data_IF_698489193456
#
_entry.id   IF_698489193456
#
_cell.length_a   1.000
_cell.length_b   1.000
_cell.length_c   1.000
_cell.angle_alpha   90.00
_cell.angle_beta   90.00
_cell.angle_gamma   90.00
#
_symmetry.space_group_name_H-M   'P 1'
#
loop_
_entity.id
_entity.type
_entity.pdbx_description
1 polymer ?
#
# COMPACT_ATOMS: atom_id res chain seq x y z
N UNK A 1 15.53 -5.40 -17.81
CA UNK A 1 13.78 -5.33 -16.87
C UNK A 1 12.95 -3.73 -17.47
N UNK A 2 14.14 -3.37 -17.97
CA UNK A 2 13.43 -1.94 -18.61
C UNK A 2 12.40 -2.19 -19.79
N UNK A 3 12.99 -3.64 -20.48
CA UNK A 3 11.96 -3.84 -21.74
C UNK A 3 10.60 -4.44 -21.53
N UNK A 4 10.91 -4.92 -20.60
CA UNK A 4 8.92 -5.38 -19.22
C UNK A 4 8.80 -3.79 -19.61
N UNK A 5 9.27 -2.81 -18.51
CA UNK A 5 8.63 -1.86 -18.32
C UNK A 5 7.71 -1.28 -19.84
N UNK A 6 8.89 -1.16 -20.63
CA UNK A 6 8.33 -0.41 -22.03
C UNK A 6 6.99 -1.10 -22.88
N UNK A 7 7.16 -2.50 -22.75
CA UNK A 7 5.67 -3.62 -23.38
C UNK A 7 4.60 -3.12 -22.27
N UNK A 8 4.73 -3.13 -21.18
CA UNK A 8 3.41 -3.03 -20.51
C UNK A 8 3.03 -1.30 -20.25
N UNK A 9 4.26 -0.45 -20.09
CA UNK A 9 4.00 1.01 -20.06
C UNK A 9 3.11 1.21 -18.71
N UNK A 10 3.60 0.44 -17.50
CA UNK A 10 3.46 0.41 -16.06
C UNK A 10 4.06 2.24 -15.71
N UNK A 11 3.69 2.23 -14.44
CA UNK A 11 4.00 3.41 -13.82
C UNK A 11 4.99 3.27 -12.67
N UNK A 12 5.05 2.20 -11.91
CA UNK A 12 5.41 1.80 -10.83
C UNK A 12 5.54 0.21 -10.63
N UNK A 13 6.56 -0.53 -10.16
CA UNK A 13 6.74 -1.60 -9.77
C UNK A 13 7.05 -1.60 -8.16
N UNK A 14 6.54 -2.52 -7.34
CA UNK A 14 6.33 -2.60 -6.12
C UNK A 14 7.01 -4.15 -5.40
N UNK A 15 7.67 -3.51 -4.71
CA UNK A 15 8.69 -5.19 -3.67
C UNK A 15 8.20 -4.35 -2.03
N UNK A 16 8.18 -5.45 -1.64
CA UNK A 16 8.67 -5.66 -0.03
C UNK A 16 10.15 -5.40 0.31
N UNK A 17 10.64 -5.04 1.30
CA UNK A 17 12.19 -4.14 1.02
C UNK A 17 12.73 -5.42 2.08
N UNK A 18 11.65 -6.11 3.21
CA UNK A 18 11.67 -6.97 3.89
C UNK A 18 12.97 -8.26 2.85
N UNK A 19 12.27 -8.60 1.55
CA UNK A 19 13.33 -9.27 0.90
C UNK A 19 14.40 -8.92 -0.43
N UNK A 20 14.79 -7.95 0.18
CA UNK A 20 15.68 -6.99 -0.95
C UNK A 20 17.40 -6.64 0.38
N UNK A 21 17.83 -7.56 -0.30
CA UNK A 21 19.64 -7.45 0.10
C UNK A 21 20.56 -6.72 -0.40
N UNK A 22 20.05 -6.01 -1.51
CA UNK A 22 20.78 -5.22 -2.33
C UNK A 22 20.18 -4.34 -2.90
N UNK A 23 19.95 -3.05 -2.46
CA UNK A 23 19.19 -1.79 -3.12
C UNK A 23 19.42 -1.22 -4.37
N UNK A 24 20.90 -1.68 -4.71
CA UNK A 24 21.54 -0.98 -5.44
C UNK A 24 21.34 -1.59 -6.86
N UNK A 25 20.91 -2.90 -7.01
CA UNK A 25 20.59 -3.33 -7.89
C UNK A 25 19.50 -3.27 -8.42
N UNK A 26 18.32 -2.62 -7.82
CA UNK A 26 17.09 -1.52 -7.91
C UNK A 26 17.36 -0.55 -8.60
N UNK A 27 18.15 0.70 -8.10
CA UNK A 27 18.50 1.60 -8.47
C UNK A 27 18.92 1.44 -10.16
N UNK A 28 20.07 0.63 -10.24
CA UNK A 28 20.85 0.44 -11.56
C UNK A 28 19.91 -0.46 -12.57
N UNK A 29 18.76 -0.58 -11.84
CA UNK A 29 17.87 -1.11 -13.32
C UNK A 29 16.81 -0.50 -13.81
N UNK A 30 17.26 1.34 -13.61
CA UNK A 30 16.65 1.58 -13.98
C UNK A 30 15.12 1.95 -14.17
N UNK A 31 14.31 0.91 -13.11
CA UNK A 31 12.66 0.59 -12.71
C UNK A 31 12.27 1.88 -12.17
N UNK A 32 10.66 2.44 -12.24
CA UNK A 32 10.10 3.15 -11.44
C UNK A 32 9.74 2.12 -10.30
N UNK A 33 10.69 1.74 -9.18
CA UNK A 33 10.69 0.79 -7.91
C UNK A 33 9.96 1.98 -6.87
N UNK A 34 9.11 1.57 -6.30
CA UNK A 34 8.25 1.63 -4.87
C UNK A 34 8.31 0.32 -3.83
N UNK A 35 8.48 0.86 -2.73
CA UNK A 35 9.01 -0.26 -1.39
C UNK A 35 7.17 0.26 -0.45
N UNK A 36 6.36 -0.73 0.02
CA UNK A 36 5.76 -0.83 0.36
C UNK A 36 5.90 -0.90 2.26
N UNK A 37 5.46 -0.22 2.99
CA UNK A 37 5.41 -1.01 4.37
C UNK A 37 4.53 -2.18 4.52
N UNK A 38 5.73 -2.97 5.67
CA UNK A 38 5.15 -4.25 6.24
C UNK A 38 4.32 -4.86 7.06
N UNK A 39 3.73 -5.43 7.21
CA UNK A 39 2.54 -5.88 8.11
C UNK A 39 3.06 -6.85 9.36
N UNK A 40 2.62 -6.60 10.47
CA UNK A 40 2.88 -6.89 12.12
C UNK A 40 3.52 -8.42 11.80
N UNK A 41 3.48 -9.60 10.80
CA UNK A 41 4.21 -11.09 10.72
C UNK A 41 5.54 -10.29 10.61
N UNK A 42 6.20 -9.48 10.03
CA UNK A 42 7.02 -9.02 9.57
C UNK A 42 8.31 -8.07 10.54
N UNK A 43 9.67 -8.46 10.64
CA UNK A 43 10.46 -7.93 11.71
C UNK A 43 10.78 -6.66 11.62
N UNK A 44 11.02 -6.00 10.47
CA UNK A 44 11.46 -4.65 9.87
C UNK A 44 10.35 -4.02 8.83
N UNK A 45 10.67 -2.56 8.52
CA UNK A 45 10.09 -1.65 7.09
C UNK A 45 8.68 -1.52 7.75
N UNK A 46 7.90 -2.31 8.98
CA UNK A 46 7.06 -1.68 10.12
C UNK A 46 6.18 -0.37 10.05
N UNK A 47 7.51 0.63 10.62
CA UNK A 47 7.33 1.96 11.25
C UNK A 47 7.71 3.14 9.87
N UNK A 48 7.18 3.98 10.49
CA UNK A 48 8.02 5.07 9.78
C UNK A 48 9.86 5.34 9.38
N UNK A 49 10.16 5.01 10.72
CA UNK A 49 12.10 4.96 11.18
C UNK A 49 12.40 3.92 10.10
N UNK A 50 12.08 2.77 10.16
CA UNK A 50 12.26 1.60 9.49
C UNK A 50 12.23 2.44 7.69
N UNK A 51 11.31 3.01 7.61
CA UNK A 51 11.01 3.10 5.60
C UNK A 51 11.43 4.30 5.25
N UNK A 52 11.45 5.35 6.41
CA UNK A 52 12.65 6.40 6.18
C UNK A 52 14.12 6.02 6.00
N UNK A 53 14.74 5.01 6.62
CA UNK A 53 16.17 4.45 6.15
C UNK A 53 16.72 4.17 4.93
N UNK A 54 15.28 3.45 4.29
CA UNK A 54 15.72 3.27 2.61
C UNK A 54 14.72 4.70 1.92
N UNK A 55 14.01 5.20 2.23
CA UNK A 55 13.49 6.39 1.60
C UNK A 55 14.64 7.74 0.76
N UNK A 56 15.07 7.69 2.36
CA UNK A 56 15.95 8.52 2.50
C UNK A 56 17.64 8.34 1.77
N UNK A 57 18.09 6.97 1.25
CA UNK A 57 19.05 6.60 0.32
C UNK A 57 18.75 6.61 -0.41
N UNK A 58 17.77 5.92 -1.23
CA UNK A 58 17.50 5.68 -2.45
C UNK A 58 15.92 6.34 -2.95
N UNK A 59 15.84 6.30 -4.60
CA UNK A 59 15.03 7.51 -5.03
C UNK A 59 13.51 7.05 -4.93
N UNK A 60 13.53 5.50 -4.64
CA UNK A 60 12.14 4.84 -4.42
C UNK A 60 11.09 5.93 -4.19
N UNK A 61 9.53 5.17 -4.64
CA UNK A 61 8.29 5.29 -4.29
C UNK A 61 8.00 5.06 -2.87
N UNK A 62 6.70 4.88 -2.44
CA UNK A 62 6.48 4.06 -1.30
C UNK A 62 5.18 3.75 -2.23
N UNK A 63 4.49 2.84 -1.70
CA UNK A 63 3.49 2.02 -1.35
C UNK A 63 2.99 1.64 -0.24
N UNK A 64 1.48 2.70 0.58
CA UNK A 64 1.62 3.05 1.75
C UNK A 64 0.15 2.01 1.72
N UNK A 65 0.48 0.78 1.87
CA UNK A 65 -0.97 -0.77 2.71
C UNK A 65 -1.16 -0.08 4.19
N UNK A 66 -2.23 0.14 4.16
CA UNK A 66 -3.19 0.27 4.92
C UNK A 66 -3.45 -0.81 5.88
N UNK A 67 -3.97 -1.86 5.23
CA UNK A 67 -3.79 -2.92 6.05
C UNK A 67 -2.93 -3.38 7.07
N UNK A 68 -1.61 -3.26 6.33
CA UNK A 68 -0.40 -3.38 7.18
C UNK A 68 0.02 -2.75 8.25
N UNK A 69 -0.54 -0.58 8.08
CA UNK A 69 -0.44 -0.11 8.88
C UNK A 69 -1.82 -0.56 10.30
N UNK A 70 -2.61 -0.96 9.89
CA UNK A 70 -3.41 -1.30 11.22
C UNK A 70 -3.82 -2.93 11.57
N UNK A 71 -2.81 -3.38 10.87
CA UNK A 71 -2.15 -5.15 11.46
C UNK A 71 -1.05 -5.00 12.58
N UNK A 72 -0.59 -3.41 12.31
CA UNK A 72 0.29 -3.20 13.43
C UNK A 72 -0.02 -2.41 14.50
N UNK A 73 -0.55 -1.57 14.53
CA UNK A 73 -1.75 -0.48 15.37
C UNK A 73 -3.15 -1.28 16.14
N UNK A 74 -3.60 -1.23 15.19
CA UNK A 74 -5.03 -1.41 15.43
C UNK A 74 -6.00 -0.15 15.23
N UNK A 75 -5.57 0.99 14.77
CA UNK A 75 -5.81 1.99 14.72
C UNK A 75 -5.26 2.64 13.49
N UNK A 76 -5.74 4.40 13.33
CA UNK A 76 -5.47 4.92 11.98
C UNK A 76 -3.72 5.51 12.48
N UNK A 77 -3.37 5.27 13.74
CA UNK A 77 -2.69 6.61 14.25
C UNK A 77 -0.86 5.97 12.82
N UNK A 78 -0.05 5.05 12.92
CA UNK A 78 0.45 4.73 12.31
C UNK A 78 -0.05 5.05 10.25
N UNK A 79 -1.26 4.85 10.07
CA UNK A 79 -1.24 5.16 8.55
C UNK A 79 -1.00 6.71 8.69
N UNK A 80 -1.43 7.60 9.57
CA UNK A 80 -1.57 8.89 9.32
C UNK A 80 0.24 9.30 9.83
N UNK A 81 1.07 8.56 10.57
CA UNK A 81 2.31 8.82 10.30
C UNK A 81 3.13 8.63 9.15
N UNK A 82 2.57 7.89 8.63
CA UNK A 82 3.10 7.82 7.27
C UNK A 82 2.68 8.54 6.28
N UNK A 83 1.66 8.76 6.28
CA UNK A 83 1.14 10.32 5.22
C UNK A 83 1.53 11.54 5.72
N UNK A 84 1.86 11.59 6.67
CA UNK A 84 2.65 12.84 7.38
C UNK A 84 3.91 13.56 7.29
N UNK A 85 4.65 12.17 7.04
CA UNK A 85 5.84 11.76 6.94
C UNK A 85 6.10 11.85 5.01
N UNK A 86 5.62 10.94 4.56
CA UNK A 86 5.71 10.63 3.50
C UNK A 86 5.27 10.67 2.10
N UNK A 87 3.65 11.98 2.61
CA UNK A 87 2.67 11.89 1.11
C UNK A 87 3.27 12.31 -0.36
N UNK A 88 4.44 13.18 0.02
CA UNK A 88 5.28 12.93 -1.06
C UNK A 88 5.49 11.87 -2.19
N UNK A 89 5.84 10.99 -1.70
CA UNK A 89 7.22 9.74 -1.59
C UNK A 89 5.91 8.55 -2.30
N UNK A 90 4.93 8.68 -1.22
CA UNK A 90 3.46 7.98 -1.65
C UNK A 90 2.96 8.03 -2.91
N UNK A 91 2.99 7.05 -3.87
CA UNK A 91 2.65 6.78 -5.44
C UNK A 91 1.28 6.08 -5.40
N UNK A 92 0.81 5.09 -4.48
CA UNK A 92 -0.57 4.61 -4.54
C UNK A 92 -0.77 4.18 -3.23
N UNK A 93 -1.90 3.82 -2.44
CA UNK A 93 -2.03 2.87 -1.73
C UNK A 93 -3.02 1.42 -2.20
N UNK A 94 -2.19 0.45 -1.00
CA UNK A 94 -3.34 -0.45 -0.50
C UNK A 94 -3.94 -0.59 0.11
N UNK A 95 -5.56 -1.13 -0.37
CA UNK A 95 -6.76 -0.99 0.40
C UNK A 95 -7.34 -2.59 0.53
N UNK A 96 -7.26 -2.69 1.45
CA UNK A 96 -7.72 -3.71 1.99
C UNK A 96 -8.22 -3.65 3.35
N UNK A 97 -9.25 -4.56 4.27
CA UNK A 97 -9.68 -5.04 5.57
C UNK A 97 -8.49 -5.52 6.34
N UNK A 98 -8.47 -5.64 7.71
CA UNK A 98 -7.93 -6.51 8.24
C UNK A 98 -8.70 -7.54 9.92
N UNK A 99 -8.86 -8.65 9.77
CA UNK A 99 -8.88 -9.23 10.72
C UNK A 99 -8.06 -10.62 10.79
N UNK A 100 -7.51 -10.99 9.70
CA UNK A 100 -6.69 -12.07 9.63
C UNK A 100 -5.63 -11.57 8.63
N UNK A 101 -5.96 -11.79 6.93
CA UNK A 101 -4.81 -10.79 6.90
C UNK A 101 -5.61 -9.63 5.58
N UNK A 102 -5.54 -10.02 4.18
CA UNK A 102 -5.85 -8.97 3.48
C UNK A 102 -7.66 -9.43 3.21
N UNK A 103 -8.44 -9.37 4.20
CA UNK A 103 -9.75 -9.44 4.41
C UNK A 103 -10.82 -8.28 3.49
N UNK A 104 -11.58 -8.71 3.03
CA UNK A 104 -12.69 -7.67 2.30
C UNK A 104 -13.49 -6.63 3.12
N UNK A 105 -13.27 -5.71 2.88
CA UNK A 105 -14.09 -4.18 3.88
C UNK A 105 -14.99 -4.33 3.79
N UNK A 106 -15.99 -5.15 2.85
CA UNK A 106 -17.03 -5.39 3.05
C UNK A 106 -17.63 -6.38 4.70
N UNK A 107 -16.41 -7.13 4.61
CA UNK A 107 -16.47 -8.24 5.88
C UNK A 107 -16.38 -7.33 7.40
N UNK A 108 -14.81 -6.82 6.92
CA UNK A 108 -14.46 -6.43 8.29
C UNK A 108 -14.92 -4.87 8.65
N UNK A 109 -15.72 -4.34 7.90
CA UNK A 109 -16.43 -2.91 8.43
C UNK A 109 -15.46 -2.04 8.70
N UNK A 110 -14.21 -1.70 8.46
CA UNK A 110 -13.40 -0.94 8.63
C UNK A 110 -13.44 0.34 7.63
N UNK A 111 -14.35 0.99 7.75
CA UNK A 111 -14.80 2.38 7.10
C UNK A 111 -13.51 3.58 6.97
N UNK A 112 -12.79 3.81 8.27
CA UNK A 112 -11.63 4.77 8.26
C UNK A 112 -10.42 4.25 7.62
N UNK A 113 -10.47 3.27 6.92
CA UNK A 113 -9.58 3.07 5.87
C UNK A 113 -10.05 3.44 4.29
N UNK A 114 -11.48 3.35 4.00
CA UNK A 114 -12.02 3.93 2.92
C UNK A 114 -11.63 5.81 2.95
N UNK A 115 -12.66 6.15 4.37
CA UNK A 115 -12.50 7.68 4.75
C UNK A 115 -10.97 7.94 4.33
N UNK A 116 -10.00 7.64 5.05
CA UNK A 116 -8.64 7.71 4.52
C UNK A 116 -8.54 8.23 3.49
N UNK A 117 -8.53 7.00 2.27
CA UNK A 117 -8.13 7.28 0.87
C UNK A 117 -8.59 8.45 0.05
N UNK A 118 -10.28 8.41 0.22
CA UNK A 118 -11.39 9.35 -0.16
C UNK A 118 -10.98 10.57 -0.66
N UNK A 119 -10.21 11.44 0.31
CA UNK A 119 -10.05 13.09 1.17
C UNK A 119 -8.05 13.13 -0.40
N UNK A 120 -7.58 11.91 -0.77
CA UNK A 120 -6.80 11.80 -1.13
C UNK A 120 -6.72 11.55 -3.07
N UNK A 121 -5.85 12.28 -2.99
CA UNK A 121 -5.64 12.33 -5.44
C UNK A 121 -4.53 11.59 -5.57
N UNK A 122 -4.62 10.30 -4.83
CA UNK A 122 -3.58 8.90 -4.80
C UNK A 122 -4.45 7.73 -4.97
N UNK A 123 -3.76 7.29 -5.95
CA UNK A 123 -4.44 6.04 -6.56
C UNK A 123 -5.03 4.70 -5.76
N UNK A 124 -5.81 4.19 -5.76
CA UNK A 124 -5.99 2.90 -5.01
C UNK A 124 -5.88 1.36 -5.67
N UNK A 125 -5.18 0.50 -5.03
CA UNK A 125 -5.04 -0.66 -5.79
C UNK A 125 -6.12 -1.61 -3.98
N UNK A 126 -6.98 -2.26 -4.77
CA UNK A 126 -8.11 -2.91 -3.87
C UNK A 126 -6.92 -4.60 -3.80
N UNK A 127 -6.61 -4.59 -2.88
CA UNK A 127 -5.75 -5.84 -2.57
C UNK A 127 -6.39 -7.38 -1.59
N UNK A 128 -7.39 -6.72 -1.22
CA UNK A 128 -8.81 -8.06 -0.64
C UNK A 128 -8.69 -9.06 -1.16
N UNK A 129 -8.39 -10.26 -0.42
CA UNK A 129 -8.25 -11.70 -0.74
C UNK A 129 -10.19 -12.30 -0.68
N UNK A 130 -10.27 -12.38 -2.24
CA UNK A 130 -11.94 -12.42 -2.45
C UNK A 130 -11.76 -14.07 -2.94
N UNK A 131 -13.02 -14.99 -2.71
CA UNK A 131 -12.72 -16.33 -3.08
C UNK A 131 -13.60 -16.48 -4.42
N UNK A 132 -14.44 -15.20 -4.62
CA UNK A 132 -14.94 -15.52 -5.89
C UNK A 132 -14.91 -14.03 -6.53
N UNK A 133 -15.69 -14.12 -7.83
CA UNK A 133 -16.66 -13.04 -8.55
C UNK A 133 -17.46 -11.98 -8.06
N UNK A 134 -18.14 -12.86 -7.47
CA UNK A 134 -19.45 -12.01 -6.55
C UNK A 134 -18.93 -11.24 -5.49
N UNK A 135 -18.02 -11.61 -4.56
CA UNK A 135 -17.05 -11.18 -3.64
C UNK A 135 -16.32 -10.01 -4.30
N UNK A 136 -16.04 -9.93 -5.38
CA UNK A 136 -14.91 -8.85 -5.92
C UNK A 136 -16.23 -7.67 -6.14
N UNK A 137 -17.26 -7.60 -6.91
CA UNK A 137 -18.17 -7.47 -7.22
C UNK A 137 -19.16 -6.34 -5.78
N UNK A 138 -18.95 -6.98 -4.90
CA UNK A 138 -19.81 -7.42 -3.11
C UNK A 138 -18.81 -6.01 -2.57
N UNK A 139 -17.54 -6.50 -2.61
CA UNK A 139 -15.88 -5.61 -2.19
C UNK A 139 -16.10 -3.97 -2.98
N UNK A 140 -16.52 -4.36 -4.41
CA UNK A 140 -16.07 -3.14 -5.29
C UNK A 140 -17.05 -2.10 -5.33
N UNK A 141 -18.47 -2.52 -5.18
CA UNK A 141 -19.62 -1.54 -4.62
C UNK A 141 -19.51 -1.15 -3.40
N UNK A 142 -18.93 -1.65 -1.94
CA UNK A 142 -18.77 -1.63 -1.09
C UNK A 142 -17.77 -0.53 -0.37
N UNK A 143 -16.41 -0.69 -1.21
CA UNK A 143 -15.88 0.88 -1.29
C UNK A 143 -16.33 1.95 -1.98
N UNK A 144 -16.95 1.71 -3.47
CA UNK A 144 -17.33 3.19 -3.88
C UNK A 144 -18.44 3.23 -3.33
N UNK A 145 -19.67 2.62 -3.03
CA UNK A 145 -20.77 3.79 -2.04
C UNK A 145 -20.16 4.28 -0.91
N UNK A 146 -19.23 3.70 -0.03
CA UNK A 146 -18.27 4.73 0.81
C UNK A 146 -17.48 5.71 0.49
N UNK A 147 -17.33 5.57 -1.12
CA UNK A 147 -16.32 7.04 -1.64
C UNK A 147 -17.17 7.77 -2.10
N UNK A 148 -18.34 8.22 -1.87
CA UNK A 148 -19.08 9.04 -2.19
C UNK A 148 -20.04 9.63 -1.40
N UNK A 149 -19.11 10.94 -0.57
CA UNK A 149 -20.11 11.98 0.24
C UNK A 149 -19.32 13.07 -0.76
N UNK A 150 -19.60 13.06 -1.73
CA UNK A 150 -19.19 14.65 -2.80
C UNK A 150 -20.72 14.64 -3.57
#
# INVERSE_FOLDING_TARGET
MIAIQKKFNFEYINFHPDKITDFNVLVESGLPVCMENMDSRKLAFRSVEDMQKILDQYPFGMVLDLNHCYSNGGNMDLVNEFWNKFEKRIKYFHLSGFTTLHDPLYKTKQNQLVDFVESKSVPVIIESMLENVVEMETEWHYIMDNLTDV
#
